data_IF_323164955545
#
_entry.id   IF_323164955545
#
_cell.length_a   1.000
_cell.length_b   1.000
_cell.length_c   1.000
_cell.angle_alpha   90.00
_cell.angle_beta   90.00
_cell.angle_gamma   90.00
#
_symmetry.space_group_name_H-M   'P 1'
#
loop_
_entity.id
_entity.type
_entity.pdbx_description
1 polymer ?
#
# COMPACT_ATOMS: atom_id res chain seq x y z
N UNK A 1 9.95 9.41 -3.03
CA UNK A 1 9.10 8.47 -2.81
C UNK A 1 8.23 7.56 -3.99
N UNK A 2 8.14 6.79 -4.14
CA UNK A 2 7.28 5.96 -5.04
C UNK A 2 6.37 6.60 -5.86
N UNK A 3 6.23 6.57 -7.25
CA UNK A 3 5.38 7.23 -8.19
C UNK A 3 5.68 6.95 -9.04
N UNK A 4 4.92 6.83 -10.23
CA UNK A 4 5.16 6.85 -11.94
C UNK A 4 6.26 7.45 -12.31
N UNK A 5 7.17 6.76 -13.05
CA UNK A 5 8.05 7.55 -14.18
C UNK A 5 6.97 8.25 -15.52
N UNK A 6 6.44 7.66 -15.65
CA UNK A 6 5.51 8.26 -16.95
C UNK A 6 4.03 7.69 -16.64
N UNK A 7 3.63 8.51 -16.85
CA UNK A 7 2.07 8.41 -16.41
C UNK A 7 1.10 9.19 -18.27
N UNK A 8 0.17 8.07 -18.61
CA UNK A 8 -0.65 8.60 -19.53
C UNK A 8 -1.35 9.63 -19.10
N UNK A 9 -1.94 9.53 -18.32
CA UNK A 9 -2.87 10.82 -17.57
C UNK A 9 -2.61 11.30 -16.55
N UNK A 10 -2.39 12.29 -16.11
CA UNK A 10 -1.90 12.99 -14.40
C UNK A 10 -2.91 13.22 -13.79
N UNK A 11 -4.59 13.26 -14.63
CA UNK A 11 -5.43 13.52 -13.72
C UNK A 11 -6.54 12.12 -14.56
N UNK A 12 -6.30 10.80 -14.02
CA UNK A 12 -7.17 10.04 -14.48
C UNK A 12 -8.75 10.27 -13.88
N UNK A 13 -9.36 9.21 -14.18
CA UNK A 13 -10.59 9.24 -13.08
C UNK A 13 -10.65 8.24 -11.53
N UNK A 14 -11.46 9.04 -10.66
CA UNK A 14 -11.58 8.69 -9.65
C UNK A 14 -11.49 6.55 -9.49
N UNK A 15 -10.46 6.26 -9.14
CA UNK A 15 -10.97 4.58 -9.02
C UNK A 15 -11.31 3.92 -8.02
N UNK A 16 -12.87 3.63 -7.71
CA UNK A 16 -13.32 3.01 -6.48
C UNK A 16 -12.32 1.29 -5.98
N UNK A 17 -12.05 1.73 -4.47
CA UNK A 17 -11.25 0.77 -4.07
C UNK A 17 -12.44 -0.16 -3.09
N UNK A 18 -13.81 -0.14 -3.98
CA UNK A 18 -14.93 -1.30 -3.35
C UNK A 18 -14.80 -2.56 -4.29
N UNK A 19 -15.27 -3.13 -3.48
CA UNK A 19 -15.19 -4.60 -4.07
C UNK A 19 -13.97 -5.97 -3.71
N UNK A 20 -13.70 -6.56 -4.26
CA UNK A 20 -12.44 -7.65 -4.15
C UNK A 20 -11.52 -7.24 -4.92
N UNK A 21 -10.28 -7.84 -4.53
CA UNK A 21 -8.97 -8.16 -5.22
C UNK A 21 -9.82 -9.14 -6.28
N UNK A 22 -9.13 -9.23 -7.68
CA UNK A 22 -9.24 -10.14 -8.32
C UNK A 22 -8.02 -10.58 -8.60
N UNK A 23 -6.67 -10.43 -8.13
CA UNK A 23 -5.42 -10.84 -7.81
C UNK A 23 -4.96 -10.52 -6.82
N UNK A 24 -3.75 -11.27 -6.84
CA UNK A 24 -2.57 -10.74 -5.34
C UNK A 24 -3.05 -10.88 -4.18
N UNK A 25 -3.90 -12.09 -4.27
CA UNK A 25 -4.75 -12.43 -2.92
C UNK A 25 -3.48 -13.60 -2.29
N UNK A 26 -2.93 -13.77 -2.70
CA UNK A 26 -1.90 -15.08 -1.67
C UNK A 26 -0.38 -14.28 -1.99
N UNK A 27 -0.12 -15.05 -0.79
CA UNK A 27 1.39 -14.66 -0.62
C UNK A 27 1.96 -15.39 -1.90
N UNK A 28 3.23 -14.48 -2.60
CA UNK A 28 4.18 -15.26 -3.94
C UNK A 28 5.24 -15.44 -3.92
N UNK A 29 5.63 -14.12 -2.92
CA UNK A 29 7.39 -14.27 -3.14
C UNK A 29 7.68 -14.45 -1.85
N UNK A 30 7.12 -14.04 -0.91
CA UNK A 30 7.88 -14.01 0.52
C UNK A 30 7.01 -15.65 1.56
N UNK A 31 7.30 -15.29 2.37
CA UNK A 31 6.78 -16.79 3.03
C UNK A 31 5.38 -16.12 4.31
N UNK A 32 5.17 -14.63 4.66
CA UNK A 32 3.96 -14.36 5.07
C UNK A 32 3.94 -12.70 4.58
N UNK A 33 2.54 -12.31 4.25
CA UNK A 33 1.94 -11.41 3.83
C UNK A 33 0.89 -10.79 4.53
N UNK A 34 1.11 -9.46 4.25
CA UNK A 34 0.12 -8.45 4.63
C UNK A 34 -1.10 -8.46 4.31
N UNK A 35 -2.23 -8.87 4.25
CA UNK A 35 -3.45 -8.70 3.29
C UNK A 35 -4.38 -7.81 3.98
N UNK A 36 -5.41 -6.94 3.01
CA UNK A 36 -6.10 -5.68 3.54
C UNK A 36 -7.94 -6.49 3.45
N UNK A 37 -8.00 -6.23 4.37
CA UNK A 37 -8.98 -6.75 5.45
C UNK A 37 -10.29 -5.73 4.93
N UNK A 38 -10.17 -4.75 4.02
CA UNK A 38 -11.09 -3.48 3.51
C UNK A 38 -10.32 -3.28 3.06
N UNK A 39 -10.72 -2.38 1.71
CA UNK A 39 -10.48 -1.17 0.92
C UNK A 39 -10.35 -0.22 1.05
N UNK A 40 -9.26 0.77 0.56
CA UNK A 40 -9.03 2.06 0.66
C UNK A 40 -7.45 2.39 -0.06
N UNK A 41 -7.78 3.91 -0.52
CA UNK A 41 -6.56 4.32 -1.10
C UNK A 41 -5.76 4.49 -0.27
N UNK A 42 -4.17 3.81 -0.69
CA UNK A 42 -3.05 4.15 0.51
C UNK A 42 -2.38 5.08 -0.02
N UNK A 43 -1.81 6.26 0.27
CA UNK A 43 -0.98 6.95 -0.07
C UNK A 43 0.99 6.37 0.04
N UNK A 44 1.87 7.05 -1.01
CA UNK A 44 2.84 6.74 -1.13
C UNK A 44 3.45 7.00 0.22
N UNK A 45 3.30 8.08 1.39
CA UNK A 45 3.50 8.11 2.47
C UNK A 45 3.42 7.01 3.48
N UNK A 46 2.25 5.90 3.62
CA UNK A 46 1.65 5.19 4.40
C UNK A 46 2.77 4.39 4.00
N UNK A 47 2.65 3.70 2.43
CA UNK A 47 3.36 2.63 2.05
C UNK A 47 4.79 2.91 2.25
N UNK A 48 5.36 3.74 2.08
CA UNK A 48 7.06 3.91 2.75
C UNK A 48 7.05 4.05 4.40
N UNK A 49 6.02 4.40 5.17
CA UNK A 49 5.90 4.55 6.35
C UNK A 49 5.88 2.78 6.69
N UNK A 50 4.97 2.29 6.37
CA UNK A 50 5.14 0.69 6.49
C UNK A 50 6.46 -0.14 6.51
N UNK A 51 6.91 0.51 5.05
CA UNK A 51 8.05 -0.80 4.36
C UNK A 51 9.51 0.19 5.78
N UNK A 52 9.51 1.23 5.99
CA UNK A 52 10.46 1.14 6.98
C UNK A 52 10.18 0.58 8.46
N UNK A 53 9.11 0.38 8.81
CA UNK A 53 8.66 -0.09 9.87
C UNK A 53 9.13 -1.69 9.95
N UNK A 54 8.92 -2.30 8.24
CA UNK A 54 9.49 -3.46 8.48
C UNK A 54 10.70 -3.70 8.24
N UNK A 55 11.44 -2.92 7.78
CA UNK A 55 13.05 -2.91 7.97
C UNK A 55 13.15 -2.86 8.80
N UNK A 56 13.00 -2.05 9.63
CA UNK A 56 13.42 -1.38 10.88
C UNK A 56 13.15 -2.84 12.36
N UNK A 57 12.26 -3.39 12.17
CA UNK A 57 12.07 -4.38 12.86
C UNK A 57 12.51 -5.81 13.04
N UNK A 58 13.15 -6.31 11.72
CA UNK A 58 13.91 -7.33 11.34
C UNK A 58 15.82 -7.07 11.27
N UNK A 59 15.61 -5.67 11.48
CA UNK A 59 16.87 -5.64 11.59
C UNK A 59 18.07 -5.10 10.21
N UNK A 60 17.29 -5.24 9.10
CA UNK A 60 17.30 -5.36 7.89
C UNK A 60 18.07 -6.77 7.29
N UNK A 61 17.79 -7.96 8.18
CA UNK A 61 17.50 -9.13 7.87
C UNK A 61 16.16 -9.01 6.91
N UNK A 62 16.41 -10.58 5.99
CA UNK A 62 15.01 -11.32 5.21
C UNK A 62 15.28 -10.16 4.30
N UNK A 63 14.22 -10.12 3.53
CA UNK A 63 13.28 -9.65 2.15
C UNK A 63 12.11 -9.13 2.28
N UNK A 64 12.22 -7.90 1.98
CA UNK A 64 10.70 -7.10 1.90
C UNK A 64 10.54 -7.26 0.12
N UNK A 65 9.08 -7.53 0.14
CA UNK A 65 8.34 -7.32 -1.34
C UNK A 65 7.22 -6.28 -0.94
N UNK A 66 7.17 -5.35 -1.79
CA UNK A 66 5.87 -4.54 -2.09
C UNK A 66 5.54 -4.72 -2.53
N UNK A 67 3.97 -4.72 -2.76
CA UNK A 67 2.98 -5.57 -4.02
C UNK A 67 1.79 -4.28 -4.32
N UNK A 68 1.98 -3.73 -3.64
CA UNK A 68 1.45 -2.45 -4.27
C UNK A 68 2.13 -1.16 -5.20
N UNK A 69 1.78 -0.65 -6.31
CA UNK A 69 1.72 0.40 -6.25
C UNK A 69 1.22 1.92 -6.42
N UNK A 70 1.87 2.92 -6.03
CA UNK A 70 0.61 4.34 -6.18
C UNK A 70 0.78 4.61 -7.71
N UNK A 71 -0.24 4.28 -7.92
CA UNK A 71 -0.42 4.80 -9.93
C UNK A 71 -1.23 5.89 -10.03
N UNK A 72 -2.28 5.82 -8.73
CA UNK A 72 -3.45 6.82 -8.91
C UNK A 72 -3.12 8.29 -8.55
N UNK A 73 -3.32 9.44 -9.40
CA UNK A 73 -3.22 10.69 -9.11
C UNK A 73 -4.50 10.85 -8.13
N UNK A 74 -3.63 11.90 -7.05
CA UNK A 74 -4.82 12.14 -6.42
C UNK A 74 -4.24 13.52 -6.15
N UNK A 75 -5.80 14.70 -6.52
CA UNK A 75 -5.95 15.62 -6.37
C UNK A 75 -6.28 16.51 -5.19
N UNK A 76 -5.75 17.22 -4.59
CA UNK A 76 -6.32 17.76 -3.22
C UNK A 76 -6.39 19.71 -3.95
N UNK A 77 -7.63 20.05 -3.61
CA UNK A 77 -7.54 21.68 -3.40
C UNK A 77 -6.92 22.06 -2.86
N UNK A 78 -5.97 23.40 -2.71
CA UNK A 78 -5.41 24.15 -1.78
C UNK A 78 -6.33 25.23 -1.48
N UNK A 79 -6.30 24.98 -0.10
CA UNK A 79 -7.33 25.71 0.89
C UNK A 79 -7.77 27.20 0.11
N UNK A 80 -6.74 27.97 -0.29
CA UNK A 80 -6.58 28.94 -1.18
C UNK A 80 -7.01 29.45 -2.49
N UNK A 81 -7.67 27.83 -3.60
CA UNK A 81 -8.21 28.04 -4.52
C UNK A 81 -9.86 28.39 -4.92
N UNK A 82 -10.53 29.08 -4.73
CA UNK A 82 -11.40 29.61 -5.19
C UNK A 82 -12.35 28.88 -6.14
N UNK A 83 -13.74 28.52 -6.00
CA UNK A 83 -14.30 27.67 -6.66
C UNK A 83 -14.89 28.31 -8.03
N UNK A 84 -14.78 27.10 -9.02
CA UNK A 84 -14.82 27.38 -10.32
C UNK A 84 -13.10 27.47 -11.12
N UNK A 85 -12.11 27.05 -10.47
CA UNK A 85 -10.76 27.21 -10.54
C UNK A 85 -10.15 26.01 -11.10
N UNK A 86 -11.09 25.37 -10.99
CA UNK A 86 -10.64 23.70 -11.72
C UNK A 86 -9.53 22.95 -10.69
N UNK A 87 -9.47 22.12 -10.94
CA UNK A 87 -8.68 20.61 -11.01
C UNK A 87 -7.24 21.57 -10.63
N UNK A 88 -7.05 21.46 -9.14
CA UNK A 88 -5.37 21.96 -8.97
C UNK A 88 -4.91 20.09 -9.53
N UNK A 89 -3.11 20.66 -9.52
CA UNK A 89 -2.09 19.71 -9.82
C UNK A 89 -2.00 18.34 -9.30
N UNK A 90 -1.44 16.73 -9.25
CA UNK A 90 -1.83 16.03 -8.43
C UNK A 90 -1.25 16.01 -7.46
N UNK A 91 -0.95 16.25 -5.96
CA UNK A 91 -0.44 16.27 -5.07
C UNK A 91 0.18 15.35 -4.67
N UNK A 92 -0.59 14.01 -4.51
CA UNK A 92 -0.52 12.51 -4.04
C UNK A 92 -1.07 11.79 -5.32
N UNK A 93 0.17 10.67 -4.68
CA UNK A 93 -0.01 9.32 -5.60
C UNK A 93 -0.69 8.23 -4.86
N UNK A 94 -1.63 7.44 -5.22
CA UNK A 94 -2.32 6.60 -4.28
C UNK A 94 -2.08 4.82 -5.26
N UNK A 95 -2.11 4.33 -4.38
CA UNK A 95 -2.56 2.49 -4.77
C UNK A 95 -3.89 2.49 -4.11
N UNK A 96 -4.78 1.77 -5.21
CA UNK A 96 -6.28 1.56 -4.94
C UNK A 96 -5.94 -0.05 -4.73
N UNK A 97 -6.45 0.09 -3.19
CA UNK A 97 -6.21 -1.51 -2.65
C UNK A 97 -7.67 -2.06 -2.62
N UNK A 98 -8.06 -3.06 -2.84
CA UNK A 98 -9.27 -3.71 -2.75
C UNK A 98 -9.22 -4.67 -1.49
N UNK A 99 -10.42 -5.18 -0.67
CA UNK A 99 -10.45 -6.31 0.13
C UNK A 99 -9.30 -7.46 -0.37
N UNK A 100 -8.69 -7.89 0.45
CA UNK A 100 -8.20 -9.33 -0.22
C UNK A 100 -6.68 -9.19 -0.89
N UNK A 101 -6.01 -8.26 -1.04
CA UNK A 101 -4.94 -7.90 -1.85
C UNK A 101 -4.14 -8.37 -0.50
N UNK A 102 -2.80 -8.95 -1.24
CA UNK A 102 -1.82 -9.14 -0.01
C UNK A 102 -1.02 -7.68 -0.61
N UNK A 103 -0.72 -6.61 0.59
CA UNK A 103 0.32 -5.55 -0.19
C UNK A 103 1.29 -5.59 0.10
N UNK A 104 2.10 -6.21 1.57
CA UNK A 104 3.73 -6.47 1.41
C UNK A 104 3.81 -7.84 2.10
N UNK A 105 4.80 -8.45 1.37
CA UNK A 105 5.50 -9.34 1.71
C UNK A 105 6.93 -9.75 2.13
N UNK A 106 6.98 -10.84 3.09
CA UNK A 106 8.49 -10.53 3.89
C UNK A 106 8.98 -12.48 3.93
N UNK A 107 10.13 -12.33 3.90
CA UNK A 107 10.73 -13.43 3.81
C UNK A 107 12.29 -13.43 4.47
N UNK A 108 12.90 -14.81 4.74
CA UNK A 108 14.04 -15.34 5.66
C UNK A 108 14.34 -14.43 6.60
N UNK A 109 13.07 -14.75 7.11
CA UNK A 109 13.30 -13.97 8.80
C UNK A 109 12.58 -15.22 9.42
N UNK A 110 12.35 -15.23 11.00
CA UNK A 110 11.53 -16.17 11.72
C UNK A 110 10.31 -16.16 11.97
N UNK A 111 9.39 -16.80 11.87
CA UNK A 111 8.07 -16.54 11.75
C UNK A 111 7.67 -15.89 12.95
N UNK A 112 7.98 -15.82 13.89
CA UNK A 112 7.81 -14.76 14.96
C UNK A 112 8.07 -13.31 14.39
N UNK A 113 9.10 -12.64 14.12
CA UNK A 113 9.59 -12.02 14.09
C UNK A 113 8.43 -11.36 12.50
N UNK A 114 8.64 -12.26 11.64
CA UNK A 114 8.07 -11.91 10.49
C UNK A 114 6.58 -11.60 10.81
N UNK A 115 5.49 -12.02 11.82
CA UNK A 115 4.51 -11.67 12.42
C UNK A 115 4.23 -10.58 12.58
N UNK A 116 5.37 -10.16 13.16
CA UNK A 116 5.18 -9.11 14.74
C UNK A 116 5.22 -7.59 13.85
N UNK A 117 6.25 -8.13 12.69
CA UNK A 117 7.08 -6.74 11.97
C UNK A 117 6.01 -6.29 11.16
N UNK A 118 4.73 -7.49 10.56
CA UNK A 118 3.72 -7.32 9.72
C UNK A 118 2.90 -6.34 10.59
N UNK A 119 2.37 -6.72 11.50
CA UNK A 119 1.30 -6.50 12.58
C UNK A 119 2.26 -5.12 13.19
N UNK A 120 3.05 -4.88 13.23
CA UNK A 120 3.68 -3.33 13.07
C UNK A 120 3.43 -2.07 12.26
N UNK A 121 3.76 -3.01 11.08
CA UNK A 121 3.60 -1.87 10.04
C UNK A 121 1.98 -1.77 9.68
N UNK A 122 0.77 -2.68 9.97
CA UNK A 122 -0.51 -2.51 9.54
C UNK A 122 -0.84 -1.18 10.21
N UNK A 123 -0.01 -0.64 11.82
CA UNK A 123 -0.57 0.52 12.04
C UNK A 123 -0.06 1.53 11.24
N UNK A 124 0.77 1.18 10.44
CA UNK A 124 0.56 2.91 9.84
C UNK A 124 0.02 3.12 8.25
N UNK A 125 -0.90 1.92 7.95
CA UNK A 125 -1.60 1.51 7.10
C UNK A 125 -3.20 2.52 7.44
N UNK A 126 -4.27 2.58 6.76
CA UNK A 126 -5.60 3.34 7.13
C UNK A 126 -6.42 2.39 7.36
N UNK A 127 -6.51 1.46 6.84
CA UNK A 127 -7.20 -0.04 6.60
C UNK A 127 -6.87 -1.16 7.51
N UNK A 128 -7.78 -2.43 8.04
CA UNK A 128 -7.63 -3.10 8.94
C UNK A 128 -6.89 -4.29 7.96
N UNK A 129 -6.24 -4.94 8.49
CA UNK A 129 -5.28 -5.69 7.61
C UNK A 129 -4.91 -6.99 8.27
N UNK A 130 -4.83 -8.46 8.01
CA UNK A 130 -4.50 -9.99 8.69
C UNK A 130 -3.09 -10.04 8.42
N UNK A 131 -2.53 -10.74 8.93
CA UNK A 131 -1.29 -11.13 8.83
C UNK A 131 -1.62 -12.59 8.18
N UNK A 132 -1.41 -13.38 6.98
CA UNK A 132 -1.01 -14.35 6.58
C UNK A 132 0.23 -15.57 6.02
N UNK A 133 0.22 -16.54 6.27
CA UNK A 133 1.28 -17.08 5.65
C UNK A 133 0.84 -18.14 4.23
N UNK A 134 2.20 -18.37 3.85
CA UNK A 134 2.24 -18.50 2.45
C UNK A 134 1.16 -20.43 2.78
N UNK A 135 -0.06 -20.29 1.77
CA UNK A 135 -0.83 -21.15 1.68
C UNK A 135 -2.12 -20.68 2.16
N UNK A 136 -2.20 -19.70 3.10
CA UNK A 136 -2.73 -19.89 3.81
C UNK A 136 -4.21 -19.05 2.97
#
# INVERSE_FOLDING_TARGET
>A
MLQPNRVKYHRPHIIKYEGHSKGGTEVSFGEYGLQAVEGAWITTRQIEAARVVLSRYTKRGGQIWIRIFPHLAKTKKPAEVRMGSGKGSPEDWVAVVQKGRVMFEIGGVAPEIAREALRLAAYKLPIKCKVIGKGE
#
